data_IF_700450141435
#
_entry.id   IF_700450141435
#
_cell.length_a   1.000
_cell.length_b   1.000
_cell.length_c   1.000
_cell.angle_alpha   90.00
_cell.angle_beta   90.00
_cell.angle_gamma   90.00
#
_symmetry.space_group_name_H-M   'P 1'
#
loop_
_entity.id
_entity.type
_entity.pdbx_description
1 polymer ?
#
# COMPACT_ATOMS: atom_id res chain seq x y z
N UNK A 1 4.52 8.20 -29.73
CA UNK A 1 3.53 7.45 -30.19
C UNK A 1 3.99 6.01 -30.17
N UNK A 2 3.19 5.33 -29.44
CA UNK A 2 3.97 3.54 -29.25
C UNK A 2 3.15 2.64 -29.73
N UNK A 3 3.67 1.72 -30.73
CA UNK A 3 3.69 0.27 -30.72
C UNK A 3 3.55 -0.79 -29.90
N UNK A 4 2.77 -1.33 -29.92
CA UNK A 4 2.85 -2.58 -28.64
C UNK A 4 1.79 -3.59 -29.25
N UNK A 5 2.67 -5.13 -29.25
CA UNK A 5 2.26 -6.12 -29.81
C UNK A 5 2.67 -7.32 -28.57
N UNK A 6 1.67 -7.97 -28.31
CA UNK A 6 1.88 -9.11 -27.71
C UNK A 6 2.46 -8.62 -26.60
N UNK A 7 2.25 -7.54 -25.28
CA UNK A 7 2.20 -6.97 -24.56
C UNK A 7 3.92 -6.54 -24.76
N UNK A 8 4.75 -6.48 -25.51
CA UNK A 8 5.99 -5.72 -25.87
C UNK A 8 5.94 -4.57 -26.79
N UNK A 9 7.04 -3.99 -25.99
CA UNK A 9 7.23 -2.67 -26.88
C UNK A 9 7.88 -2.76 -28.31
N UNK A 10 7.23 -2.77 -29.38
CA UNK A 10 8.06 -2.48 -30.69
C UNK A 10 8.10 -1.37 -31.43
N UNK A 11 8.30 0.10 -30.78
CA UNK A 11 8.79 1.01 -31.74
C UNK A 11 7.98 1.99 -30.83
N UNK A 12 9.01 3.45 -30.82
CA UNK A 12 8.27 4.58 -30.47
C UNK A 12 8.56 5.62 -31.90
N UNK A 13 7.52 6.21 -31.88
CA UNK A 13 7.54 7.47 -33.38
C UNK A 13 7.25 8.83 -32.32
N UNK A 14 7.63 10.06 -32.97
CA UNK A 14 7.40 11.05 -32.97
C UNK A 14 5.40 11.03 -32.80
N UNK A 15 5.38 11.72 -32.37
CA UNK A 15 3.88 11.96 -32.60
C UNK A 15 3.28 12.66 -33.91
N UNK A 16 2.48 12.24 -34.75
CA UNK A 16 2.24 12.58 -35.95
C UNK A 16 0.81 13.77 -36.02
N UNK A 17 0.86 14.26 -34.65
CA UNK A 17 -0.14 15.34 -34.55
C UNK A 17 0.85 16.62 -34.06
N UNK A 18 0.97 17.65 -34.63
CA UNK A 18 1.89 18.87 -34.32
C UNK A 18 0.48 19.51 -33.32
N UNK A 19 0.78 20.20 -32.81
CA UNK A 19 0.33 21.05 -31.45
C UNK A 19 -1.06 21.73 -32.52
N UNK A 20 -0.32 22.42 -33.03
CA UNK A 20 -1.19 22.84 -34.18
C UNK A 20 -2.40 22.49 -34.64
N UNK A 21 -2.06 21.44 -34.78
CA UNK A 21 -3.52 20.96 -35.04
C UNK A 21 -4.21 20.02 -34.25
N UNK A 22 -4.27 20.31 -33.10
CA UNK A 22 -5.25 19.19 -32.15
C UNK A 22 -6.37 20.21 -31.66
N UNK A 23 -6.31 21.50 -32.50
CA UNK A 23 -7.89 21.89 -32.62
C UNK A 23 -8.89 21.69 -33.56
N UNK A 24 -8.37 20.88 -34.46
CA UNK A 24 -9.26 20.57 -35.44
C UNK A 24 -8.93 18.82 -35.59
N UNK A 25 -8.69 18.10 -34.29
CA UNK A 25 -9.22 16.94 -33.87
C UNK A 25 -10.94 16.63 -33.89
N UNK A 26 -11.35 16.23 -34.65
CA UNK A 26 -13.16 15.92 -34.28
C UNK A 26 -13.59 14.93 -33.46
N UNK A 27 -14.34 15.07 -32.74
CA UNK A 27 -14.89 14.08 -31.79
C UNK A 27 -14.22 14.23 -30.46
N UNK A 28 -12.88 15.24 -30.32
CA UNK A 28 -12.83 15.27 -28.88
C UNK A 28 -13.54 15.76 -27.86
N UNK A 29 -13.93 14.86 -26.61
CA UNK A 29 -14.56 15.20 -25.92
C UNK A 29 -13.66 15.48 -24.52
N UNK A 30 -14.07 17.03 -23.44
CA UNK A 30 -13.67 16.42 -22.59
C UNK A 30 -14.09 15.23 -21.75
N UNK A 31 -13.13 14.59 -20.81
CA UNK A 31 -13.20 13.52 -19.71
C UNK A 31 -13.95 14.21 -18.76
N UNK A 32 -15.54 13.59 -19.15
CA UNK A 32 -16.16 14.03 -17.74
C UNK A 32 -16.19 12.80 -16.48
N UNK A 33 -15.55 11.72 -16.67
CA UNK A 33 -15.21 11.02 -15.16
C UNK A 33 -13.47 11.16 -14.87
N UNK A 34 -13.68 11.17 -13.79
CA UNK A 34 -12.07 11.29 -13.07
C UNK A 34 -11.40 10.30 -13.61
N UNK A 35 -10.16 10.66 -14.22
CA UNK A 35 -9.05 9.80 -14.38
C UNK A 35 -9.20 8.64 -13.57
N UNK A 36 -9.15 7.40 -13.69
CA UNK A 36 -8.64 5.99 -12.86
C UNK A 36 -7.72 6.14 -11.91
N UNK A 37 -7.25 6.22 -11.02
CA UNK A 37 -6.20 6.21 -10.27
C UNK A 37 -4.71 5.67 -10.76
N UNK A 38 -3.40 6.05 -10.87
CA UNK A 38 -2.66 5.56 -11.39
C UNK A 38 -2.55 4.22 -10.55
N UNK A 39 -2.08 2.81 -11.85
CA UNK A 39 -1.97 1.76 -11.31
C UNK A 39 -0.68 1.79 -10.35
N UNK A 40 -0.83 1.18 -9.22
CA UNK A 40 0.31 1.24 -8.53
C UNK A 40 1.80 0.67 -8.98
N UNK A 41 2.72 1.42 -8.96
CA UNK A 41 3.84 1.48 -9.70
C UNK A 41 4.59 0.06 -9.36
N UNK A 42 4.86 -0.71 -10.31
CA UNK A 42 5.61 -2.37 -10.19
C UNK A 42 6.60 -2.37 -9.09
N UNK A 43 6.40 -3.10 -7.63
CA UNK A 43 6.92 -2.82 -6.47
C UNK A 43 6.25 -2.51 -5.82
N UNK A 44 5.41 -1.93 -5.30
CA UNK A 44 4.72 -1.59 -4.61
C UNK A 44 4.52 -2.34 -2.96
N UNK A 45 4.84 -1.94 -1.80
CA UNK A 45 4.57 -3.00 -1.16
C UNK A 45 2.97 -2.79 -0.28
N UNK A 46 2.48 -3.43 0.02
CA UNK A 46 1.11 -2.52 0.75
C UNK A 46 1.52 -3.68 2.39
N UNK A 47 1.35 -2.67 3.25
CA UNK A 47 1.05 -3.22 4.76
C UNK A 47 -0.68 -2.38 5.84
N UNK A 48 -0.83 -3.64 6.22
CA UNK A 48 -1.59 -3.53 6.94
C UNK A 48 -1.95 -3.34 8.28
N UNK A 49 -2.14 -1.63 8.89
CA UNK A 49 -1.88 -1.52 9.90
C UNK A 49 -3.42 -1.11 10.98
N UNK A 50 -3.39 -1.43 11.91
CA UNK A 50 -4.35 -0.96 12.84
C UNK A 50 -4.17 0.22 13.67
N UNK A 51 -4.86 1.28 13.31
CA UNK A 51 -4.81 2.55 13.95
C UNK A 51 -4.93 2.69 15.57
N UNK A 52 -4.03 2.45 16.36
CA UNK A 52 -4.14 2.82 17.63
C UNK A 52 -5.22 4.22 18.23
N UNK A 53 -5.68 3.72 19.43
CA UNK A 53 -6.54 4.57 19.96
C UNK A 53 -6.36 5.97 20.31
N UNK A 54 -5.08 6.27 20.27
CA UNK A 54 -4.71 7.60 19.82
C UNK A 54 -4.03 8.23 18.28
N UNK A 55 -4.82 7.31 17.55
CA UNK A 55 -4.92 7.99 16.15
C UNK A 55 -3.89 7.65 14.86
N UNK A 56 -2.70 7.12 15.73
CA UNK A 56 -1.48 6.90 15.11
C UNK A 56 -0.69 5.52 15.19
N UNK A 57 -0.12 4.94 14.52
CA UNK A 57 0.44 3.76 14.01
C UNK A 57 2.02 3.23 13.29
N UNK A 58 2.47 2.75 13.92
CA UNK A 58 3.67 2.41 13.09
C UNK A 58 3.81 2.10 11.64
N UNK A 59 4.99 2.14 10.67
CA UNK A 59 5.07 1.59 9.36
C UNK A 59 7.12 2.04 8.75
N UNK A 60 7.60 0.99 8.61
CA UNK A 60 9.11 1.35 8.56
C UNK A 60 9.97 2.12 9.92
N UNK A 61 9.50 1.97 10.96
CA UNK A 61 10.12 2.82 11.97
C UNK A 61 9.29 4.40 12.21
N UNK A 62 8.54 4.44 11.22
CA UNK A 62 8.24 5.86 11.27
C UNK A 62 6.79 5.96 11.94
N UNK A 63 6.47 6.59 12.47
CA UNK A 63 4.83 7.24 12.84
C UNK A 63 4.06 7.88 12.42
N UNK A 64 3.32 7.36 11.74
CA UNK A 64 1.91 7.83 11.26
C UNK A 64 0.71 8.36 11.66
N UNK A 65 0.43 9.71 11.73
CA UNK A 65 -0.66 10.42 12.42
C UNK A 65 -2.19 10.63 11.45
N UNK A 66 -2.50 9.56 11.14
CA UNK A 66 -3.72 9.89 10.68
C UNK A 66 -5.45 10.63 11.71
N UNK A 67 -4.80 10.19 12.63
CA UNK A 67 -6.02 10.98 13.73
C UNK A 67 -6.42 10.21 13.94
N UNK A 68 -7.50 10.56 15.29
CA UNK A 68 -7.79 10.02 16.43
C UNK A 68 -9.66 9.71 15.92
N UNK A 69 -10.34 10.05 15.12
CA UNK A 69 -11.09 10.01 14.22
C UNK A 69 -11.21 8.24 13.40
N UNK A 70 -9.88 8.04 13.25
CA UNK A 70 -9.60 6.25 12.82
C UNK A 70 -9.15 5.55 13.82
N UNK A 71 -8.82 6.06 15.16
CA UNK A 71 -8.88 4.87 16.12
C UNK A 71 -9.49 3.34 15.43
N UNK A 72 -9.17 2.58 15.91
CA UNK A 72 -9.18 1.51 15.97
C UNK A 72 -9.60 0.79 14.25
N UNK A 73 -9.69 1.13 13.39
CA UNK A 73 -9.31 1.26 11.87
C UNK A 73 -8.18 0.41 11.55
N UNK A 74 -8.01 -1.10 10.53
CA UNK A 74 -7.29 -1.41 9.86
C UNK A 74 -7.11 -0.57 8.40
N UNK A 75 -5.98 0.64 8.48
CA UNK A 75 -6.24 1.13 7.47
C UNK A 75 -4.58 0.39 6.47
N UNK A 76 -4.78 0.10 5.58
CA UNK A 76 -4.01 -0.27 4.33
C UNK A 76 -2.81 0.76 3.83
N UNK A 77 -1.89 0.74 4.51
CA UNK A 77 -0.62 1.85 3.53
C UNK A 77 0.38 0.87 2.11
N UNK A 78 0.29 1.67 1.58
CA UNK A 78 0.38 1.77 0.15
C UNK A 78 2.34 2.36 0.12
N UNK A 79 2.81 1.50 0.12
CA UNK A 79 4.64 2.19 0.41
C UNK A 79 4.92 2.32 -1.19
N UNK A 80 5.71 3.26 -1.56
CA UNK A 80 5.96 3.75 -2.54
C UNK A 80 7.46 4.57 -2.21
N UNK A 81 7.94 4.97 -3.24
CA UNK A 81 9.44 4.97 -3.52
C UNK A 81 9.44 6.06 -2.53
N UNK A 82 8.96 7.15 -2.68
CA UNK A 82 9.00 8.28 -1.57
C UNK A 82 8.11 8.84 -0.64
N UNK A 83 7.09 8.09 -0.65
CA UNK A 83 5.81 8.58 0.28
C UNK A 83 4.42 7.14 0.32
N UNK A 84 4.19 7.27 1.49
CA UNK A 84 3.47 6.50 1.90
C UNK A 84 1.82 7.04 1.72
N UNK A 85 0.92 6.19 1.26
CA UNK A 85 -0.65 6.48 0.71
C UNK A 85 -1.39 5.48 1.51
N UNK A 86 -2.03 6.55 2.97
CA UNK A 86 -2.59 5.66 3.72
C UNK A 86 -4.29 5.68 3.14
N UNK A 87 -4.81 4.20 2.73
CA UNK A 87 -6.14 4.02 2.35
C UNK A 87 -6.80 2.84 3.83
N UNK A 88 -8.56 3.47 3.80
CA UNK A 88 -8.98 2.44 4.41
C UNK A 88 -10.39 2.14 3.57
N UNK A 89 -10.28 1.19 2.74
CA UNK A 89 -10.85 0.57 1.85
C UNK A 89 -10.63 1.25 0.27
N UNK A 90 -11.36 1.86 -0.61
CA UNK A 90 -10.63 2.66 -1.46
C UNK A 90 -10.82 4.55 -1.26
N UNK A 91 -11.17 4.79 -0.02
CA UNK A 91 -10.58 6.30 0.59
C UNK A 91 -9.41 6.35 1.02
N UNK A 92 -8.64 7.28 -0.28
CA UNK A 92 -7.29 7.70 0.32
C UNK A 92 -7.49 8.61 1.74
N UNK A 93 -6.90 8.09 3.08
CA UNK A 93 -7.46 9.01 4.09
C UNK A 93 -6.01 10.25 4.37
N UNK A 94 -4.91 9.91 3.56
CA UNK A 94 -4.09 10.55 3.84
C UNK A 94 -2.47 10.04 2.64
N UNK A 95 -1.52 10.89 2.25
CA UNK A 95 -0.31 10.90 1.93
C UNK A 95 0.85 11.80 2.74
N UNK A 96 1.74 10.29 3.11
CA UNK A 96 3.16 11.27 3.91
C UNK A 96 4.37 10.79 3.31
N UNK A 97 5.48 11.89 3.32
CA UNK A 97 6.44 11.09 2.71
C UNK A 97 7.23 10.45 3.95
N UNK A 98 7.75 9.65 2.97
CA UNK A 98 8.73 8.61 3.35
C UNK A 98 9.93 9.49 4.76
N UNK A 99 10.27 9.70 5.41
CA UNK A 99 11.70 9.84 6.39
C UNK A 99 13.00 8.81 5.75
N UNK A 100 12.92 7.67 6.02
CA UNK A 100 13.87 7.08 5.11
C UNK A 100 13.67 6.13 3.79
N UNK A 101 13.41 6.12 2.76
CA UNK A 101 13.55 5.74 1.20
C UNK A 101 15.07 4.52 1.01
N UNK A 102 15.49 4.39 1.78
CA UNK A 102 15.80 2.71 2.10
C UNK A 102 14.93 1.73 1.70
N UNK A 103 15.65 0.63 1.23
CA UNK A 103 15.10 -0.49 0.73
C UNK A 103 14.42 -1.16 1.71
N UNK A 104 12.70 -1.71 1.84
CA UNK A 104 11.99 -2.69 2.98
C UNK A 104 12.70 -3.54 2.87
N UNK A 105 13.19 -4.57 3.61
CA UNK A 105 13.73 -5.79 3.84
C UNK A 105 12.89 -6.18 4.26
N UNK A 106 12.05 -5.94 5.59
CA UNK A 106 11.07 -6.85 6.63
C UNK A 106 9.60 -6.87 6.15
N UNK A 107 9.04 -7.58 5.72
CA UNK A 107 7.74 -7.96 5.02
C UNK A 107 7.19 -8.23 6.25
N UNK A 108 7.98 -8.78 7.39
CA UNK A 108 6.93 -9.79 8.00
C UNK A 108 6.39 -8.64 9.27
N UNK A 109 5.47 -9.05 10.62
CA UNK A 109 5.43 -8.35 11.52
C UNK A 109 5.77 -9.68 12.98
N UNK A 110 6.40 -9.03 13.93
CA UNK A 110 7.14 -9.39 15.18
C UNK A 110 6.11 -8.65 16.15
N UNK A 111 4.93 -9.88 16.37
CA UNK A 111 4.02 -9.30 17.54
C UNK A 111 4.56 -9.80 19.06
N UNK A 112 4.34 -8.70 19.76
CA UNK A 112 4.73 -9.57 21.21
C UNK A 112 3.07 -10.04 21.53
N UNK A 113 3.30 -11.32 21.75
CA UNK A 113 2.38 -12.24 21.86
C UNK A 113 1.90 -13.29 20.80
N UNK A 114 2.71 -13.77 20.06
CA UNK A 114 3.28 -14.93 18.75
C UNK A 114 4.45 -15.85 19.43
N UNK A 115 4.26 -16.12 20.82
CA UNK A 115 4.82 -17.13 21.50
C UNK A 115 3.96 -18.18 21.19
N UNK A 116 4.00 -19.07 20.76
CA UNK A 116 2.95 -20.58 20.79
C UNK A 116 2.78 -21.01 22.34
N UNK A 117 1.31 -21.37 22.27
CA UNK A 117 1.48 -22.25 23.24
C UNK A 117 2.27 -23.55 22.83
N UNK A 118 2.98 -23.92 23.80
CA UNK A 118 3.47 -25.51 24.12
C UNK A 118 1.94 -25.75 24.98
N UNK A 119 2.00 -27.00 24.08
CA UNK A 119 0.59 -27.47 25.05
C UNK A 119 1.04 -28.35 25.91
N UNK A 120 0.67 -28.31 26.54
CA UNK A 120 0.60 -29.01 27.82
C UNK A 120 0.08 -30.78 27.48
N UNK A 121 1.01 -31.36 27.86
CA UNK A 121 0.56 -32.56 27.91
C UNK A 121 -0.07 -33.11 28.94
N UNK A 122 -1.34 -33.24 29.13
CA UNK A 122 -2.17 -33.82 30.42
C UNK A 122 -1.73 -35.13 30.51
N UNK A 123 -0.66 -35.79 31.22
CA UNK A 123 -0.50 -37.57 31.86
C UNK A 123 -0.40 -37.12 33.04
N UNK A 124 -1.47 -37.38 33.82
CA UNK A 124 -1.72 -37.40 35.41
C UNK A 124 -1.47 -38.68 35.70
N UNK A 125 -0.46 -39.11 36.93
CA UNK A 125 -0.63 -40.27 37.59
C UNK A 125 -0.21 -40.36 39.30
N UNK A 126 -1.12 -40.61 39.57
CA UNK A 126 -0.98 -40.00 41.04
C UNK A 126 0.04 -40.65 42.40
N UNK A 127 0.26 -39.84 43.41
CA UNK A 127 1.21 -40.16 44.28
C UNK A 127 1.59 -41.33 45.04
N UNK A 128 2.58 -41.79 45.39
CA UNK A 128 2.82 -42.88 46.05
C UNK A 128 3.80 -42.24 47.18
N UNK A 129 3.11 -41.75 48.83
CA UNK A 129 3.74 -41.97 49.83
C UNK A 129 4.52 -43.29 49.48
N UNK A 130 5.20 -43.36 50.65
CA UNK A 130 6.08 -44.33 51.52
C UNK A 130 7.05 -43.59 52.51
#
# INVERSE_FOLDING_TARGET
>A
MHAIADNALMGTWPCPVPTDHLGQIDGARTATSPLPPPPLPAGAIRAQRKVHASGRFMINGQFIKPGPRHAGKIVTVVIEDTHYRILHGEDELAVRPRKNLGPITRLYVKGMGTQHDRQGSPDDKPSRKS
#
